data_IF_839764593224
#
_entry.id   IF_839764593224
#
_cell.length_a   1.000
_cell.length_b   1.000
_cell.length_c   1.000
_cell.angle_alpha   90.00
_cell.angle_beta   90.00
_cell.angle_gamma   90.00
#
_symmetry.space_group_name_H-M   'P 1'
#
loop_
_entity.id
_entity.type
_entity.pdbx_description
1 polymer ?
#
# COMPACT_ATOMS: atom_id res chain seq x y z
N UNK A 1 -73.83 45.08 22.18
CA UNK A 1 -73.36 46.00 23.27
C UNK A 1 -72.21 45.12 23.88
N UNK A 2 -70.90 44.99 24.21
CA UNK A 2 -70.31 44.18 24.57
C UNK A 2 -69.26 43.17 23.77
N UNK A 3 -67.94 43.17 23.32
CA UNK A 3 -66.93 43.22 23.88
C UNK A 3 -66.44 41.79 24.83
N UNK A 4 -65.32 41.24 24.11
CA UNK A 4 -64.05 41.84 24.12
C UNK A 4 -62.92 40.16 24.00
N UNK A 5 -62.28 39.71 23.26
CA UNK A 5 -60.77 39.20 23.18
C UNK A 5 -61.07 38.05 24.33
N UNK A 6 -60.57 36.54 23.38
CA UNK A 6 -59.26 36.31 23.07
C UNK A 6 -58.29 36.18 24.21
N UNK A 7 -58.49 34.58 24.77
CA UNK A 7 -57.11 34.10 25.36
C UNK A 7 -56.58 32.39 24.57
N UNK A 8 -56.23 32.98 23.85
CA UNK A 8 -55.06 32.12 22.90
C UNK A 8 -54.23 31.09 24.22
N UNK A 9 -54.21 29.76 23.58
CA UNK A 9 -53.31 28.74 24.32
C UNK A 9 -52.34 27.78 23.41
N UNK A 10 -51.52 28.43 23.40
CA UNK A 10 -50.78 27.56 22.18
C UNK A 10 -50.05 26.76 23.38
N UNK A 11 -50.53 25.11 22.85
CA UNK A 11 -49.29 24.09 23.30
C UNK A 11 -47.47 24.34 22.28
N UNK A 12 -46.28 24.58 23.36
CA UNK A 12 -44.98 24.59 22.90
C UNK A 12 -45.22 23.03 22.74
N UNK A 13 -44.58 23.49 21.43
CA UNK A 13 -43.64 22.04 20.75
C UNK A 13 -42.68 22.55 20.48
N UNK A 14 -41.66 21.56 21.79
CA UNK A 14 -40.40 21.62 22.29
C UNK A 14 -39.75 20.40 20.80
N UNK A 15 -39.44 21.09 19.49
CA UNK A 15 -38.54 20.71 19.05
C UNK A 15 -37.55 20.23 19.79
N UNK A 16 -36.90 18.80 19.75
CA UNK A 16 -36.17 17.85 20.33
C UNK A 16 -35.42 17.99 19.26
N UNK A 17 -34.27 18.83 18.80
CA UNK A 17 -32.99 19.16 17.42
C UNK A 17 -32.32 17.72 17.84
N UNK A 18 -32.40 16.37 17.34
CA UNK A 18 -31.51 15.17 17.97
C UNK A 18 -30.28 15.95 16.51
N UNK A 19 -29.41 15.86 17.20
CA UNK A 19 -27.60 15.71 16.40
C UNK A 19 -27.81 14.77 15.76
N UNK A 20 -27.76 14.46 14.08
CA UNK A 20 -27.29 13.50 13.55
C UNK A 20 -25.63 13.32 13.18
N UNK A 21 -25.12 12.39 14.07
CA UNK A 21 -23.69 12.27 13.91
C UNK A 21 -23.48 11.89 12.54
N UNK A 22 -23.09 12.34 12.36
CA UNK A 22 -22.83 11.44 10.59
C UNK A 22 -21.07 10.78 10.56
N UNK A 23 -21.03 9.88 10.73
CA UNK A 23 -19.97 8.93 10.66
C UNK A 23 -19.12 9.57 9.72
N UNK A 24 -18.34 9.77 9.45
CA UNK A 24 -17.54 10.19 7.87
C UNK A 24 -16.69 8.87 8.01
N UNK A 25 -17.29 7.61 6.93
CA UNK A 25 -16.42 6.53 7.11
C UNK A 25 -15.25 7.21 5.86
N UNK A 26 -14.47 7.79 6.52
CA UNK A 26 -12.82 7.90 6.22
C UNK A 26 -12.73 6.08 5.00
N UNK A 27 -13.07 6.37 4.25
CA UNK A 27 -12.20 4.77 3.35
C UNK A 27 -10.97 5.33 3.09
N UNK A 28 -9.90 5.34 3.68
CA UNK A 28 -8.82 5.31 3.53
C UNK A 28 -8.41 4.22 1.58
N UNK A 29 -7.93 5.53 0.97
CA UNK A 29 -7.90 5.53 -0.60
C UNK A 29 -6.64 4.21 -0.75
N UNK A 30 -7.44 3.22 -0.85
CA UNK A 30 -6.46 2.03 -1.22
C UNK A 30 -5.88 1.81 -2.37
N UNK A 31 -4.92 1.48 -2.36
CA UNK A 31 -3.88 0.93 -3.60
C UNK A 31 -4.39 -0.16 -4.61
N UNK A 32 -5.74 0.93 -5.34
CA UNK A 32 -6.28 0.51 -6.39
C UNK A 32 -5.39 0.13 -8.06
N UNK A 33 -3.97 0.63 -7.93
CA UNK A 33 -3.23 -0.04 -9.00
C UNK A 33 -4.06 1.18 -10.49
N UNK A 34 -4.62 2.28 -10.59
CA UNK A 34 -4.81 3.31 -11.60
C UNK A 34 -3.47 3.92 -11.54
N UNK A 35 -3.16 3.95 -10.38
CA UNK A 35 -1.46 4.88 -10.89
C UNK A 35 -0.75 4.16 -10.64
N UNK A 36 0.41 4.55 -10.67
CA UNK A 36 1.75 4.05 -10.60
C UNK A 36 2.04 4.24 -8.64
N UNK A 37 2.81 2.76 -8.27
CA UNK A 37 2.73 2.49 -6.84
C UNK A 37 4.17 2.88 -6.62
N UNK A 38 4.65 3.29 -5.91
CA UNK A 38 5.91 3.45 -5.10
C UNK A 38 5.81 2.97 -3.90
N UNK A 39 7.05 1.98 -3.91
CA UNK A 39 6.98 1.27 -2.59
C UNK A 39 8.85 1.27 -1.81
N UNK A 40 8.78 1.65 -0.55
CA UNK A 40 10.63 2.21 0.14
C UNK A 40 10.40 0.27 0.93
N UNK A 41 12.19 0.63 0.63
CA UNK A 41 12.43 -0.30 1.58
C UNK A 41 12.74 -0.27 2.53
N UNK A 42 12.37 -1.29 3.48
CA UNK A 42 12.94 -0.45 4.63
C UNK A 42 13.50 -1.68 5.30
N UNK A 43 13.49 -2.84 5.70
CA UNK A 43 14.10 -4.26 6.17
C UNK A 43 14.43 -5.28 4.71
N UNK A 44 15.26 -5.74 4.88
CA UNK A 44 16.03 -6.84 3.99
C UNK A 44 16.80 -7.94 5.21
N UNK A 45 16.49 -9.09 4.64
CA UNK A 45 17.12 -10.07 5.52
C UNK A 45 17.60 -10.79 3.93
N UNK A 46 18.80 -11.34 4.27
CA UNK A 46 19.36 -12.27 3.14
C UNK A 46 19.42 -13.33 3.80
N UNK A 47 19.60 -14.51 3.31
CA UNK A 47 19.92 -16.16 3.34
C UNK A 47 21.07 -16.41 2.49
N UNK A 48 21.98 -17.13 2.70
CA UNK A 48 23.10 -17.90 1.63
C UNK A 48 22.69 -19.43 2.63
N UNK A 49 23.25 -20.29 1.30
CA UNK A 49 23.60 -21.70 0.87
C UNK A 49 24.37 -22.25 2.53
N UNK A 50 25.01 -21.55 3.09
CA UNK A 50 25.85 -21.67 4.69
C UNK A 50 25.02 -21.91 5.53
N UNK A 51 23.79 -21.98 5.42
CA UNK A 51 22.61 -21.46 6.57
C UNK A 51 22.32 -20.20 7.29
N UNK A 52 23.27 -18.86 6.90
CA UNK A 52 23.34 -17.77 7.51
C UNK A 52 22.77 -17.04 7.11
N UNK A 53 21.40 -16.40 7.91
CA UNK A 53 20.83 -15.34 7.26
C UNK A 53 21.20 -14.12 8.14
N UNK A 54 21.36 -12.75 7.40
CA UNK A 54 21.61 -11.63 7.86
C UNK A 54 20.13 -10.26 7.47
N UNK A 55 20.13 -9.65 8.56
CA UNK A 55 19.60 -8.51 8.32
C UNK A 55 20.18 -7.15 8.09
N UNK A 56 19.74 -6.69 7.40
CA UNK A 56 20.48 -5.21 7.00
C UNK A 56 19.14 -4.23 6.00
N UNK A 57 19.87 -3.07 6.15
CA UNK A 57 18.65 -2.39 5.35
C UNK A 57 19.06 -2.82 3.84
N UNK A 58 17.96 -1.81 2.93
CA UNK A 58 18.44 -1.91 1.31
C UNK A 58 19.57 -1.82 0.99
N UNK A 59 20.50 -0.66 1.44
CA UNK A 59 21.69 0.26 0.91
C UNK A 59 23.14 -0.94 1.79
N UNK A 60 22.62 -1.63 2.70
CA UNK A 60 23.76 -2.91 2.97
C UNK A 60 24.06 -3.51 2.22
N UNK A 61 22.73 -4.13 1.49
CA UNK A 61 22.82 -5.31 0.46
C UNK A 61 22.86 -4.66 -0.79
N UNK A 62 23.24 -3.60 -1.30
CA UNK A 62 22.97 -2.98 -2.65
C UNK A 62 21.87 -2.87 -3.42
N UNK A 63 20.58 -3.18 -2.44
CA UNK A 63 19.32 -3.09 -3.08
C UNK A 63 18.99 -2.14 -3.17
N UNK A 64 18.09 -1.75 -4.10
CA UNK A 64 17.00 -0.48 -4.24
C UNK A 64 16.39 0.44 -2.94
N UNK A 65 16.44 1.29 -2.74
CA UNK A 65 16.21 2.12 -1.82
C UNK A 65 14.11 2.21 -2.10
N UNK A 66 14.24 2.32 -3.25
CA UNK A 66 12.50 2.16 -3.80
C UNK A 66 12.68 1.19 -4.78
N UNK A 67 11.04 0.86 -4.78
CA UNK A 67 10.36 0.10 -6.11
C UNK A 67 9.41 0.41 -6.78
N UNK A 68 9.21 0.34 -7.72
CA UNK A 68 8.44 1.27 -8.50
C UNK A 68 7.39 0.70 -9.07
N UNK A 69 6.23 0.51 -9.27
CA UNK A 69 5.71 -0.46 -9.89
C UNK A 69 4.81 0.61 -10.79
N UNK A 70 5.03 0.26 -12.35
CA UNK A 70 4.38 1.19 -13.72
C UNK A 70 3.18 0.77 -13.85
N UNK A 71 1.87 1.28 -13.59
CA UNK A 71 0.35 0.38 -13.69
C UNK A 71 0.44 0.30 -15.19
N UNK A 72 0.79 0.98 -16.03
CA UNK A 72 0.69 1.21 -17.39
C UNK A 72 1.75 0.33 -18.04
N UNK A 73 2.77 0.07 -18.19
CA UNK A 73 3.70 -0.73 -18.60
C UNK A 73 3.77 -1.82 -18.09
N UNK A 74 3.27 -2.55 -16.86
CA UNK A 74 3.37 -3.90 -15.73
C UNK A 74 4.89 -3.81 -15.88
N UNK A 75 5.53 -3.13 -15.36
CA UNK A 75 7.59 -3.22 -14.96
C UNK A 75 7.59 -3.13 -13.49
N UNK A 76 8.26 -3.27 -12.96
CA UNK A 76 9.13 -2.79 -11.66
C UNK A 76 10.64 -2.27 -12.44
N UNK A 77 10.11 -0.49 -11.64
CA UNK A 77 11.49 -0.02 -11.87
C UNK A 77 12.13 0.12 -10.76
N UNK A 78 13.73 -0.01 -10.14
CA UNK A 78 14.41 0.29 -9.20
C UNK A 78 15.19 1.14 -9.26
N UNK A 79 15.21 2.15 -8.22
CA UNK A 79 15.80 3.01 -7.77
C UNK A 79 17.14 3.02 -6.77
N UNK A 80 18.23 2.88 -7.06
CA UNK A 80 19.71 2.41 -6.22
C UNK A 80 20.19 4.06 -5.63
N UNK A 81 20.33 3.94 -4.48
CA UNK A 81 21.25 4.93 -4.06
C UNK A 81 22.79 5.36 -5.16
N UNK A 82 22.94 4.65 -5.61
CA UNK A 82 24.05 4.67 -6.69
C UNK A 82 23.66 5.50 -8.33
N UNK A 83 22.51 5.51 -7.87
CA UNK A 83 21.58 6.17 -9.27
C UNK A 83 21.63 5.21 -9.77
N UNK A 84 21.90 3.84 -9.87
CA UNK A 84 22.07 2.21 -11.02
C UNK A 84 19.95 2.60 -10.94
N UNK A 85 19.46 2.43 -11.90
CA UNK A 85 18.15 2.24 -12.39
C UNK A 85 18.15 0.44 -13.21
N UNK A 86 17.35 0.06 -12.79
CA UNK A 86 16.94 -1.42 -13.47
C UNK A 86 15.21 -1.40 -13.52
N UNK A 87 15.08 -2.18 -14.54
CA UNK A 87 13.54 -2.24 -15.30
C UNK A 87 13.35 -4.19 -14.91
N UNK A 88 12.33 -4.42 -14.54
CA UNK A 88 12.05 -5.86 -14.52
C UNK A 88 10.65 -6.02 -15.38
N UNK A 89 10.64 -6.94 -15.96
CA UNK A 89 8.51 -7.33 -16.30
C UNK A 89 8.51 -7.83 -15.63
N UNK A 90 6.88 -7.17 -15.27
CA UNK A 90 6.22 -8.30 -14.25
C UNK A 90 5.36 -9.04 -14.80
N UNK A 91 5.58 -10.71 -14.92
CA UNK A 91 4.96 -11.54 -15.22
C UNK A 91 3.62 -11.83 -15.25
N UNK A 92 3.41 -11.86 -13.86
CA UNK A 92 1.76 -12.41 -13.38
C UNK A 92 1.67 -11.09 -12.17
N UNK A 93 0.57 -10.46 -12.25
CA UNK A 93 -0.19 -9.72 -11.60
C UNK A 93 -1.27 -9.99 -11.42
N UNK A 94 -1.82 -10.40 -10.13
CA UNK A 94 -2.74 -10.73 -9.60
C UNK A 94 -3.81 -9.65 -8.08
N UNK A 95 -4.41 -9.42 -8.38
CA UNK A 95 -5.28 -9.66 -7.46
C UNK A 95 -6.07 -10.34 -6.37
N UNK A 96 -5.45 -10.52 -5.30
CA UNK A 96 -6.72 -11.44 -4.51
C UNK A 96 -7.00 -10.94 -2.70
N UNK A 97 -7.92 -10.40 -2.82
CA UNK A 97 -8.42 -10.17 -1.45
C UNK A 97 -8.06 -8.41 -1.63
N UNK A 98 -7.12 -8.07 -0.33
CA UNK A 98 -6.84 -7.09 -0.55
C UNK A 98 -4.85 -6.71 -0.62
N UNK A 99 -5.12 -7.69 -1.65
CA UNK A 99 -3.61 -7.76 -2.24
C UNK A 99 -3.06 -7.99 -3.57
N UNK A 100 -1.93 -6.80 -3.67
CA UNK A 100 -1.57 -7.29 -4.90
C UNK A 100 -0.22 -8.18 -4.81
N UNK A 101 -0.35 -9.27 -5.59
CA UNK A 101 0.70 -10.23 -5.85
C UNK A 101 1.58 -10.10 -7.22
N UNK A 102 2.49 -9.36 -7.29
CA UNK A 102 3.40 -9.43 -8.32
C UNK A 102 4.40 -10.83 -8.38
N UNK A 103 5.07 -11.00 -9.88
CA UNK A 103 5.68 -11.83 -10.06
C UNK A 103 6.36 -11.52 -10.87
N UNK A 104 7.77 -12.41 -10.89
CA UNK A 104 8.73 -12.01 -12.41
C UNK A 104 9.91 -13.11 -12.45
N UNK A 105 11.04 -13.07 -13.21
CA UNK A 105 11.78 -13.50 -13.13
C UNK A 105 13.19 -12.54 -13.53
N UNK A 106 14.26 -12.18 -13.66
CA UNK A 106 15.59 -11.61 -14.15
C UNK A 106 16.92 -12.08 -13.18
N UNK A 107 17.84 -12.13 -14.55
CA UNK A 107 18.92 -12.20 -13.96
C UNK A 107 19.07 -14.14 -13.52
N UNK A 108 18.36 -15.02 -13.75
CA UNK A 108 18.14 -16.14 -13.13
C UNK A 108 17.23 -15.91 -12.06
N UNK A 109 17.05 -14.69 -11.44
CA UNK A 109 16.47 -15.19 -10.21
C UNK A 109 14.68 -14.93 -10.30
N UNK A 110 13.76 -15.78 -9.83
CA UNK A 110 12.43 -15.28 -9.47
C UNK A 110 12.52 -14.69 -8.22
N UNK A 111 11.09 -13.43 -8.43
CA UNK A 111 10.92 -12.86 -7.16
C UNK A 111 9.22 -12.97 -7.08
N UNK A 112 9.27 -12.37 -6.38
CA UNK A 112 7.85 -12.06 -5.95
C UNK A 112 7.23 -10.50 -5.08
N UNK A 113 6.28 -9.86 -4.89
CA UNK A 113 6.08 -9.35 -4.18
C UNK A 113 4.38 -9.03 -4.00
N UNK A 114 4.29 -9.01 -2.68
CA UNK A 114 3.24 -8.59 -2.29
C UNK A 114 2.25 -7.75 -1.48
N UNK A 115 1.72 -6.97 -2.22
CA UNK A 115 1.22 -5.19 -1.42
C UNK A 115 0.14 -5.33 -0.57
N UNK A 116 -0.39 -4.70 0.41
CA UNK A 116 -1.84 -5.07 0.75
C UNK A 116 -2.24 -3.28 0.71
N UNK A 117 -3.47 -3.59 -0.11
CA UNK A 117 -3.93 -2.25 -0.84
C UNK A 117 -4.26 -1.64 0.11
N UNK A 118 -4.82 -1.89 1.47
CA UNK A 118 -5.57 -1.17 2.32
C UNK A 118 -4.52 0.01 3.19
N UNK A 119 -3.42 -0.68 3.40
CA UNK A 119 -2.28 -0.26 4.43
C UNK A 119 -1.14 -0.23 3.91
N UNK A 120 -0.68 -0.28 2.65
CA UNK A 120 0.53 0.02 1.97
C UNK A 120 1.62 -1.05 2.10
N UNK A 121 1.55 -1.54 3.21
CA UNK A 121 2.75 -3.13 3.84
C UNK A 121 3.00 -3.51 2.81
N UNK A 122 4.14 -4.23 2.31
CA UNK A 122 4.93 -4.97 1.48
C UNK A 122 5.61 -6.18 2.06
N UNK A 123 5.62 -7.21 1.39
CA UNK A 123 6.97 -7.82 1.90
C UNK A 123 7.08 -8.42 0.04
N UNK A 124 8.48 -9.45 -0.26
CA UNK A 124 9.01 -9.71 -1.20
C UNK A 124 9.91 -10.20 -1.06
N UNK A 125 10.19 -10.96 -2.15
CA UNK A 125 11.31 -12.01 -2.20
C UNK A 125 12.20 -12.35 -3.32
N UNK A 126 13.33 -12.16 -3.35
CA UNK A 126 13.88 -12.74 -4.48
C UNK A 126 14.76 -14.05 -4.61
N UNK A 127 14.56 -14.71 -4.87
CA UNK A 127 15.49 -15.93 -4.57
C UNK A 127 16.51 -16.66 -6.05
N UNK A 128 17.24 -16.95 -5.90
CA UNK A 128 18.41 -17.32 -6.60
C UNK A 128 19.19 -18.80 -6.09
N UNK A 129 19.77 -18.88 -7.00
CA UNK A 129 20.74 -20.35 -6.82
C UNK A 129 21.65 -19.98 -5.09
N UNK A 130 22.57 -19.25 -5.08
CA UNK A 130 23.12 -18.98 -3.85
C UNK A 130 22.98 -17.99 -2.83
N UNK A 131 21.64 -17.31 -3.38
CA UNK A 131 21.47 -16.56 -1.84
C UNK A 131 20.52 -15.78 -2.47
N UNK A 132 19.16 -15.86 -1.46
CA UNK A 132 17.43 -15.67 -1.48
C UNK A 132 17.64 -14.31 -0.41
N UNK A 133 16.15 -13.09 -0.98
CA UNK A 133 16.26 -12.09 -0.36
C UNK A 133 15.18 -12.29 0.44
N UNK A 134 14.85 -11.65 1.32
CA UNK A 134 13.20 -11.14 2.49
C UNK A 134 13.26 -9.75 2.08
N UNK A 135 12.21 -9.01 1.62
CA UNK A 135 12.20 -7.66 1.78
C UNK A 135 10.48 -7.23 2.15
N UNK A 136 11.07 -6.14 3.35
CA UNK A 136 10.04 -5.72 3.74
C UNK A 136 10.06 -4.32 3.13
N UNK A 137 8.31 -3.45 3.38
CA UNK A 137 8.62 -2.23 2.56
C UNK A 137 7.15 -1.71 3.07
N UNK A 138 6.80 -0.32 2.37
CA UNK A 138 5.62 -0.04 2.86
C UNK A 138 5.60 0.77 1.18
N UNK A 139 4.35 0.77 0.81
CA UNK A 139 3.87 1.67 -0.52
C UNK A 139 2.41 2.48 -0.42
N UNK A 140 3.06 3.48 -1.57
CA UNK A 140 2.12 4.32 -1.56
C UNK A 140 1.78 4.55 -3.26
N UNK A 141 0.41 5.07 -3.38
CA UNK A 141 0.13 5.80 -5.00
C UNK A 141 0.96 6.64 -5.44
N UNK A 142 1.98 6.84 -6.39
CA UNK A 142 2.10 8.28 -7.35
C UNK A 142 1.04 8.80 -7.88
#
# INVERSE_FOLDING_TARGET
MHNKILSWALPAFFITAAPFLTSEVSVASGLDGSSDIVCAVMDVVACAEDKSCVQNTARGFDLPDFIILDSKKKVLRASYESGHKAVSPVKNLEHSGDHFILQGVENGRGWNIAINTRNGKMSGSAVGDAVSFLVFGTCTSL
#
